data_IF_297543223149
#
_entry.id   IF_297543223149
#
_cell.length_a   1.000
_cell.length_b   1.000
_cell.length_c   1.000
_cell.angle_alpha   90.00
_cell.angle_beta   90.00
_cell.angle_gamma   90.00
#
_symmetry.space_group_name_H-M   'P 1'
#
loop_
_entity.id
_entity.type
_entity.pdbx_description
1 polymer ?
#
# COMPACT_ATOMS: atom_id res chain seq x y z
N UNK A 1 13.31 11.64 4.22
CA UNK A 1 12.70 10.93 3.57
C UNK A 1 11.54 11.55 2.88
N UNK A 2 11.14 10.36 1.81
CA UNK A 2 10.64 10.69 0.68
C UNK A 2 9.11 10.35 1.14
N UNK A 3 7.48 10.85 0.75
CA UNK A 3 6.59 10.84 1.09
C UNK A 3 5.66 10.57 -0.21
N UNK A 4 5.33 9.89 -0.95
CA UNK A 4 4.22 9.78 -1.86
C UNK A 4 2.54 9.72 -1.41
N UNK A 5 1.81 10.46 -1.65
CA UNK A 5 0.27 9.93 -0.89
C UNK A 5 -0.43 9.93 -2.24
N UNK A 6 -1.71 9.35 -2.92
CA UNK A 6 -2.63 9.58 -3.50
C UNK A 6 -4.02 9.39 -3.35
N UNK A 7 -4.73 9.80 -3.19
CA UNK A 7 -6.29 9.75 -2.60
C UNK A 7 -7.37 9.49 -4.00
N UNK A 8 -8.58 8.74 -4.11
CA UNK A 8 -9.32 8.30 -4.68
C UNK A 8 -11.22 8.72 -4.13
N UNK A 9 -11.41 9.40 -4.38
CA UNK A 9 -13.35 9.30 -4.26
C UNK A 9 -14.04 8.26 -4.89
N UNK A 10 -14.23 7.47 -4.46
CA UNK A 10 -15.18 6.08 -4.95
C UNK A 10 -16.52 6.15 -4.40
N UNK A 11 -17.83 6.24 -5.27
CA UNK A 11 -18.58 6.67 -5.29
C UNK A 11 -19.55 5.07 -4.97
N UNK A 12 -19.19 4.05 -3.80
CA UNK A 12 -19.43 3.41 -3.26
C UNK A 12 -19.43 3.80 -1.42
N UNK A 13 -19.95 2.67 -0.94
CA UNK A 13 -20.52 2.79 0.46
C UNK A 13 -19.01 2.53 1.09
N UNK A 14 -18.85 3.40 2.44
CA UNK A 14 -17.37 2.74 3.35
C UNK A 14 -17.61 1.65 3.65
N UNK A 15 -18.59 0.75 3.71
CA UNK A 15 -19.12 -0.34 4.41
C UNK A 15 -18.38 -1.61 3.07
N UNK A 16 -18.41 -1.13 1.92
CA UNK A 16 -18.23 -1.89 0.66
C UNK A 16 -15.81 -2.17 1.12
N UNK A 17 -15.90 -1.03 1.43
CA UNK A 17 -14.29 -0.64 1.45
C UNK A 17 -14.22 -1.12 2.93
N UNK A 18 -14.66 -0.75 4.08
CA UNK A 18 -14.05 -1.27 5.06
C UNK A 18 -14.32 -2.75 4.84
N UNK A 19 -15.35 -3.97 3.98
CA UNK A 19 -15.17 -5.53 3.71
C UNK A 19 -14.42 -5.97 3.58
N UNK A 20 -13.54 -4.75 2.34
CA UNK A 20 -11.98 -4.97 0.96
C UNK A 20 -11.26 -5.08 2.22
N UNK A 21 -11.29 -4.21 2.80
CA UNK A 21 -9.73 -3.93 3.86
C UNK A 21 -9.75 -5.29 5.00
N UNK A 22 -11.03 -5.70 5.75
CA UNK A 22 -10.93 -6.83 6.11
C UNK A 22 -10.50 -7.95 5.79
N UNK A 23 -10.41 -8.18 4.52
CA UNK A 23 -10.13 -9.58 3.58
C UNK A 23 -8.99 -9.43 2.90
N UNK A 24 -7.99 -8.64 3.59
CA UNK A 24 -6.86 -7.64 2.52
C UNK A 24 -5.47 -8.91 2.24
N UNK A 25 -5.21 -9.90 2.90
CA UNK A 25 -4.47 -11.16 2.54
C UNK A 25 -5.03 -11.01 0.69
N UNK A 26 -6.80 -12.31 0.75
CA UNK A 26 -6.84 -12.01 -0.48
C UNK A 26 -6.78 -11.29 -1.44
N UNK A 27 -7.63 -9.90 -1.14
CA UNK A 27 -8.04 -8.74 -1.79
C UNK A 27 -6.62 -8.23 -2.42
N UNK A 28 -5.75 -8.21 -1.42
CA UNK A 28 -4.37 -7.62 -1.91
C UNK A 28 -4.14 -8.14 -3.34
N UNK A 29 -3.88 -9.76 -3.40
CA UNK A 29 -3.72 -10.85 -4.63
C UNK A 29 -4.17 -10.04 -5.44
N UNK A 30 -5.68 -10.11 -5.52
CA UNK A 30 -6.80 -9.36 -6.26
C UNK A 30 -6.79 -8.39 -6.83
N UNK A 31 -6.40 -7.26 -5.86
CA UNK A 31 -6.35 -5.66 -6.08
C UNK A 31 -5.41 -5.05 -7.51
N UNK A 32 -4.75 -5.90 -8.02
CA UNK A 32 -3.65 -5.08 -8.93
C UNK A 32 -3.19 -6.59 -9.43
N UNK A 33 -2.82 -6.39 -10.79
CA UNK A 33 -2.15 -6.98 -11.95
C UNK A 33 -0.39 -8.05 -11.25
N UNK A 34 -0.21 -7.15 -10.45
CA UNK A 34 1.32 -7.19 -10.24
C UNK A 34 1.55 -7.46 -9.01
N UNK A 35 0.25 -7.43 -7.59
CA UNK A 35 0.25 -7.87 -6.67
C UNK A 35 0.47 -10.20 -6.67
N UNK A 36 1.84 -10.15 -5.63
CA UNK A 36 1.91 -11.99 -6.20
C UNK A 36 1.15 -12.19 -4.84
N UNK A 37 1.39 -11.88 -3.50
CA UNK A 37 0.96 -12.64 -2.23
C UNK A 37 1.08 -11.67 -1.02
N UNK A 38 -0.12 -12.11 -0.40
CA UNK A 38 -0.16 -11.22 0.95
C UNK A 38 -0.14 -12.13 2.02
N UNK A 39 0.65 -12.57 3.39
CA UNK A 39 0.40 -13.18 4.22
C UNK A 39 0.33 -12.49 5.33
N UNK A 40 -0.74 -12.93 6.24
CA UNK A 40 -0.66 -12.14 7.86
C UNK A 40 -0.18 -13.35 8.76
N UNK A 41 1.06 -13.32 9.50
CA UNK A 41 1.39 -14.38 9.83
C UNK A 41 0.51 -14.82 11.32
N UNK A 42 0.12 -13.66 11.77
CA UNK A 42 -0.64 -14.42 13.16
C UNK A 42 -2.55 -14.49 12.75
N UNK A 43 -2.33 -14.39 11.61
CA UNK A 43 -4.28 -14.47 11.55
C UNK A 43 -4.63 -13.18 11.52
N UNK A 44 -4.46 -11.88 12.37
CA UNK A 44 -4.82 -10.85 12.71
C UNK A 44 -4.53 -9.62 12.17
N UNK A 45 -5.45 -9.03 11.70
CA UNK A 45 -5.17 -7.65 11.14
C UNK A 45 -5.45 -6.29 11.96
N UNK A 46 -4.12 -6.50 13.58
CA UNK A 46 -4.15 -5.76 14.06
C UNK A 46 -2.86 -4.73 14.34
N UNK A 47 -2.72 -4.30 14.98
CA UNK A 47 -1.24 -3.26 15.58
C UNK A 47 -0.65 -4.32 16.36
N UNK A 48 0.95 -4.68 15.85
CA UNK A 48 1.74 -5.72 16.54
C UNK A 48 1.91 -7.02 15.44
N UNK A 49 0.89 -7.38 14.60
CA UNK A 49 0.91 -8.27 13.52
C UNK A 49 1.73 -8.08 12.55
N UNK A 50 2.50 -9.35 11.69
CA UNK A 50 3.54 -9.10 10.98
C UNK A 50 2.79 -9.84 9.85
N UNK A 51 3.79 -9.25 8.93
CA UNK A 51 2.73 -9.04 7.52
C UNK A 51 3.75 -8.96 6.32
N UNK A 52 3.67 -9.95 5.16
CA UNK A 52 4.95 -9.68 4.13
C UNK A 52 3.98 -9.59 2.74
N UNK A 53 4.52 -8.72 1.82
CA UNK A 53 4.03 -8.39 0.95
C UNK A 53 4.90 -8.78 -0.29
N UNK A 54 4.78 -9.62 -1.14
CA UNK A 54 5.25 -9.40 -2.91
C UNK A 54 4.58 -9.41 -3.91
N UNK A 55 5.16 -8.53 -4.80
CA UNK A 55 4.64 -7.81 -5.79
C UNK A 55 6.04 -7.44 -6.48
N UNK A 56 5.39 -6.86 -7.87
CA UNK A 56 6.11 -6.38 -8.88
C UNK A 56 6.27 -4.79 -9.05
N UNK A 57 7.10 -4.18 -8.91
CA UNK A 57 7.34 -3.14 -8.65
C UNK A 57 8.30 -2.12 -9.61
N UNK A 58 7.79 -1.82 -10.48
CA UNK A 58 9.17 -0.82 -11.91
C UNK A 58 9.24 -2.10 -12.58
N UNK A 59 8.78 -3.20 -12.71
CA UNK A 59 9.26 -4.88 -13.14
C UNK A 59 10.60 -5.17 -12.17
N UNK A 60 10.45 -5.28 -11.04
CA UNK A 60 11.16 -5.58 -10.07
C UNK A 60 10.30 -6.33 -8.85
N UNK A 61 10.66 -7.57 -8.57
CA UNK A 61 10.29 -8.45 -7.31
C UNK A 61 10.64 -7.82 -6.16
N UNK A 62 9.67 -6.98 -5.79
CA UNK A 62 9.44 -6.36 -4.55
C UNK A 62 8.74 -7.18 -3.42
N UNK A 63 9.81 -8.43 -2.64
CA UNK A 63 9.32 -8.97 -0.86
C UNK A 63 9.55 -8.04 0.18
N UNK A 64 8.70 -7.80 0.86
CA UNK A 64 9.26 -7.21 2.00
C UNK A 64 8.16 -7.55 3.00
N UNK A 65 8.57 -7.88 4.25
CA UNK A 65 7.87 -8.22 5.61
C UNK A 65 8.00 -7.18 6.61
N UNK A 66 7.35 -6.83 7.33
CA UNK A 66 7.08 -5.81 8.51
C UNK A 66 5.79 -6.40 9.46
N UNK A 67 5.75 -4.63 9.75
CA UNK A 67 4.82 -5.00 11.16
C UNK A 67 4.21 -4.14 10.97
N UNK A 68 2.21 -4.19 10.81
CA UNK A 68 1.59 -3.74 11.50
C UNK A 68 1.70 -2.76 12.63
N UNK A 69 2.29 -1.33 12.86
CA UNK A 69 2.10 -0.02 13.47
C UNK A 69 1.00 0.11 14.23
N UNK A 70 -0.17 0.35 13.28
CA UNK A 70 -1.26 1.18 13.56
C UNK A 70 -2.31 0.22 12.62
N UNK A 71 -3.54 0.52 13.65
CA UNK A 71 -4.66 -0.41 13.23
C UNK A 71 -5.90 0.30 13.65
N UNK A 72 -6.19 1.70 13.34
CA UNK A 72 -7.41 1.78 13.83
C UNK A 72 -9.14 1.91 12.81
N UNK A 73 -10.27 1.75 13.63
CA UNK A 73 -11.39 1.67 12.80
C UNK A 73 -12.51 1.63 13.41
N UNK A 74 -13.47 2.84 13.01
CA UNK A 74 -14.45 3.40 13.38
C UNK A 74 -15.95 3.29 12.30
N UNK A 75 -16.92 3.74 12.64
CA UNK A 75 -17.77 3.59 11.83
C UNK A 75 -17.67 4.82 10.66
N UNK A 76 -16.90 5.22 10.02
CA UNK A 76 -16.53 6.31 9.71
C UNK A 76 -15.02 6.81 8.72
N UNK A 77 -14.33 5.67 9.45
CA UNK A 77 -12.55 6.15 9.32
C UNK A 77 -12.17 5.05 9.37
N UNK A 78 -11.34 3.89 8.83
CA UNK A 78 -9.78 3.25 9.14
C UNK A 78 -8.69 3.88 8.63
N UNK A 79 -7.35 3.49 9.48
CA UNK A 79 -6.41 3.80 9.48
C UNK A 79 -5.17 2.79 9.77
N UNK A 80 -4.60 1.98 8.95
CA UNK A 80 -3.53 0.85 8.51
C UNK A 80 -2.32 1.99 8.46
N UNK A 81 -1.40 1.24 9.19
CA UNK A 81 -0.02 1.49 9.05
C UNK A 81 1.14 0.11 9.31
N UNK A 82 1.74 0.14 7.96
CA UNK A 82 2.40 -0.55 7.85
C UNK A 82 3.91 -0.39 7.88
N UNK A 83 4.72 -0.64 8.67
CA UNK A 83 6.35 -0.30 8.55
C UNK A 83 7.47 -1.93 8.33
N UNK A 84 7.97 -1.76 7.17
CA UNK A 84 9.03 -2.79 6.88
C UNK A 84 10.15 -2.97 7.99
N UNK A 85 10.41 -4.67 8.39
CA UNK A 85 11.45 -4.89 9.32
C UNK A 85 12.95 -4.19 9.37
N UNK A 86 13.23 -3.40 8.17
CA UNK A 86 14.63 -2.82 7.87
C UNK A 86 14.41 -1.30 8.57
N UNK A 87 12.83 -0.96 8.89
CA UNK A 87 12.62 0.47 8.96
C UNK A 87 12.81 1.64 7.80
N UNK A 88 12.81 1.20 6.60
CA UNK A 88 13.14 2.30 5.33
C UNK A 88 12.14 2.13 4.39
N UNK A 89 10.62 1.67 4.65
CA UNK A 89 9.88 1.99 4.13
C UNK A 89 8.31 1.86 5.30
N UNK A 90 8.12 2.97 4.92
CA UNK A 90 5.87 2.50 5.09
C UNK A 90 4.82 2.77 3.92
N UNK A 91 4.23 1.72 5.10
CA UNK A 91 2.78 2.13 3.73
C UNK A 91 1.80 2.54 4.61
N UNK A 92 0.67 3.37 4.20
CA UNK A 92 -0.51 3.55 5.19
C UNK A 92 -1.56 3.79 3.78
N UNK A 93 -2.72 2.84 4.37
CA UNK A 93 -3.77 3.07 4.07
C UNK A 93 -4.74 3.77 4.84
N UNK A 94 -5.50 4.49 4.56
CA UNK A 94 -6.55 5.32 5.26
C UNK A 94 -7.89 4.99 4.10
N UNK A 95 -9.03 4.98 4.96
CA UNK A 95 -10.52 5.25 4.26
C UNK A 95 -11.61 6.23 5.28
N UNK A 96 -11.93 6.94 4.44
CA UNK A 96 -13.17 7.29 4.86
C UNK A 96 -14.34 7.69 4.51
N UNK A 97 -15.78 7.76 5.33
CA UNK A 97 -16.88 7.77 4.68
C UNK A 97 -16.92 9.09 4.23
N UNK A 98 -17.63 9.27 2.76
CA UNK A 98 -17.96 11.04 2.56
C UNK A 98 -18.97 11.04 2.27
N UNK A 99 -19.80 12.19 1.60
CA UNK A 99 -20.99 12.42 1.08
C UNK A 99 -21.94 11.88 -0.13
N UNK A 100 -20.84 11.16 -0.78
CA UNK A 100 -20.72 10.62 -1.84
C UNK A 100 -20.65 8.99 -2.23
N UNK A 101 -20.07 8.32 -0.82
CA UNK A 101 -19.63 7.34 -0.72
C UNK A 101 -18.13 7.12 0.27
N UNK A 102 -17.20 6.89 -0.72
CA UNK A 102 -16.14 6.81 0.17
C UNK A 102 -15.04 7.66 -0.17
N UNK A 103 -14.05 7.87 0.46
CA UNK A 103 -12.46 8.45 -0.03
C UNK A 103 -11.69 6.80 0.40
N UNK A 104 -10.58 6.56 -0.26
CA UNK A 104 -9.49 5.90 -0.21
C UNK A 104 -7.89 6.88 -0.39
N UNK A 105 -7.22 6.78 0.73
CA UNK A 105 -5.91 7.50 0.58
C UNK A 105 -4.94 6.33 0.77
N UNK A 106 -3.67 6.00 -0.14
CA UNK A 106 -2.53 5.34 -0.24
C UNK A 106 -1.05 5.97 0.13
N UNK A 107 -0.71 5.81 0.41
CA UNK A 107 0.38 6.75 1.55
C UNK A 107 2.27 5.55 1.22
N UNK A 108 2.50 6.07 0.84
CA UNK A 108 4.11 5.25 0.44
C UNK A 108 5.77 6.38 1.48
N UNK A 109 5.58 5.83 2.26
CA UNK A 109 7.02 6.98 3.25
C UNK A 109 8.27 5.64 2.84
N UNK A 110 9.52 6.80 2.00
CA UNK A 110 10.69 5.84 1.73
C UNK A 110 11.71 6.34 2.63
N UNK A 111 12.50 5.70 3.30
CA UNK A 111 13.81 6.19 4.33
C UNK A 111 13.36 5.86 5.98
N UNK A 112 14.69 6.24 6.38
CA UNK A 112 15.01 5.77 7.63
C UNK A 112 14.38 6.78 8.28
N UNK A 113 13.55 6.58 10.31
CA UNK A 113 13.31 7.52 10.53
C UNK A 113 14.77 8.29 12.02
N UNK A 114 15.35 7.25 11.86
CA UNK A 114 16.58 7.59 13.00
C UNK A 114 17.48 8.57 13.04
N UNK A 115 17.15 9.44 13.91
CA UNK A 115 17.81 11.10 14.18
C UNK A 115 19.21 11.37 13.04
N UNK A 116 20.16 10.56 13.70
CA UNK A 116 21.29 10.69 12.82
C UNK A 116 21.57 9.83 11.74
N UNK A 117 21.83 8.39 12.21
CA UNK A 117 22.14 7.74 11.16
C UNK A 117 21.17 7.30 9.36
N UNK A 118 19.81 7.89 10.25
CA UNK A 118 18.84 7.60 9.29
C UNK A 118 18.88 8.88 8.45
N UNK A 119 19.41 9.82 8.97
CA UNK A 119 19.88 11.13 7.81
C UNK A 119 20.96 10.63 6.76
N UNK A 120 21.94 10.49 7.24
CA UNK A 120 23.12 9.78 6.14
C UNK A 120 22.88 9.19 5.67
N UNK A 121 22.12 7.93 6.07
CA UNK A 121 21.60 7.19 5.07
C UNK A 121 20.69 6.98 4.28
N UNK A 122 19.84 8.29 4.44
CA UNK A 122 18.82 8.37 3.74
C UNK A 122 19.48 9.73 2.29
N UNK A 123 20.44 10.34 3.05
CA UNK A 123 21.39 11.17 2.13
C UNK A 123 21.95 10.01 1.08
N UNK A 124 22.85 8.92 1.43
CA UNK A 124 23.19 8.34 0.54
C UNK A 124 22.59 7.07 -0.48
N UNK A 125 21.47 6.91 0.12
CA UNK A 125 19.96 6.44 -0.61
C UNK A 125 19.13 7.28 -1.97
N UNK A 126 18.95 8.28 -1.19
CA UNK A 126 18.53 9.16 -2.46
C UNK A 126 19.71 9.90 -3.05
N UNK A 127 20.80 10.27 -2.80
CA UNK A 127 21.85 10.80 -3.52
C UNK A 127 22.04 10.05 -4.80
N UNK A 128 22.67 8.66 -4.11
CA UNK A 128 23.28 7.61 -5.08
C UNK A 128 22.32 6.89 -5.48
N UNK A 129 20.91 6.05 -5.27
CA UNK A 129 20.34 5.12 -5.87
C UNK A 129 18.98 5.88 -6.93
N UNK A 130 18.79 7.69 -5.92
CA UNK A 130 17.35 8.04 -5.97
C UNK A 130 17.60 9.22 -7.31
N UNK A 131 18.76 9.84 -8.19
CA UNK A 131 19.11 10.46 -8.84
C UNK A 131 17.69 10.69 -9.84
N UNK A 132 17.07 10.07 -9.87
CA UNK A 132 16.14 10.62 -11.36
C UNK A 132 14.80 10.34 -10.48
N UNK A 133 14.14 11.51 -11.01
CA UNK A 133 12.56 11.75 -10.59
C UNK A 133 11.76 10.82 -11.42
N UNK A 134 12.73 10.26 -12.41
CA UNK A 134 11.24 9.46 -13.30
C UNK A 134 10.97 8.17 -12.68
N UNK A 135 12.12 7.24 -11.21
CA UNK A 135 11.54 6.60 -10.41
C UNK A 135 10.82 6.88 -9.67
N UNK A 136 10.49 7.63 -8.75
CA UNK A 136 9.57 8.59 -8.22
C UNK A 136 7.78 8.52 -8.70
N UNK A 137 8.25 9.02 -10.33
CA UNK A 137 6.60 9.28 -10.67
C UNK A 137 6.04 7.62 -11.11
N UNK A 138 7.39 7.06 -11.59
CA UNK A 138 6.82 5.40 -11.78
C UNK A 138 6.21 4.72 -10.37
N UNK A 139 6.78 4.76 -9.49
CA UNK A 139 6.02 4.71 -8.29
C UNK A 139 4.83 5.19 -7.44
N UNK A 140 4.59 6.89 -8.19
CA UNK A 140 3.34 7.11 -8.06
C UNK A 140 2.40 6.78 -9.14
N UNK A 141 2.72 6.56 -10.66
CA UNK A 141 2.01 6.06 -11.38
C UNK A 141 1.25 4.62 -11.42
N UNK A 142 1.91 3.53 -10.16
CA UNK A 142 1.60 2.92 -9.85
C UNK A 142 0.63 2.83 -8.70
N UNK A 143 0.81 3.73 -7.58
CA UNK A 143 -0.06 4.14 -6.92
C UNK A 143 -1.27 4.74 -7.29
N UNK A 144 -1.43 5.26 -8.91
CA UNK A 144 -2.68 6.11 -9.17
C UNK A 144 -3.58 4.86 -9.84
N UNK A 145 -2.93 3.73 -10.21
CA UNK A 145 -3.10 2.87 -11.06
C UNK A 145 -4.02 1.65 -10.11
N UNK A 146 -3.09 1.44 -9.07
CA UNK A 146 -3.82 0.55 -7.80
C UNK A 146 -5.33 1.09 -7.30
N UNK A 147 -5.03 2.44 -7.03
CA UNK A 147 -6.40 3.29 -6.43
C UNK A 147 -7.87 3.04 -7.75
N UNK A 148 -7.30 2.97 -9.58
CA UNK A 148 -8.01 2.96 -10.04
C UNK A 148 -8.97 1.62 -10.09
N UNK A 149 -7.53 0.72 -10.05
CA UNK A 149 -8.03 -0.87 -9.90
C UNK A 149 -9.07 -0.78 -8.75
N UNK A 150 -9.00 -0.22 -7.51
CA UNK A 150 -9.69 -0.53 -6.44
C UNK A 150 -11.00 0.32 -6.62
N UNK A 151 -11.43 1.18 -7.50
CA UNK A 151 -12.38 2.25 -8.09
C UNK A 151 -13.28 0.97 -8.69
N UNK A 152 -12.74 0.56 -9.69
CA UNK A 152 -13.69 -0.33 -10.39
C UNK A 152 -13.90 -1.73 -9.37
N UNK A 153 -13.12 -2.41 -8.68
CA UNK A 153 -13.86 -3.36 -7.41
C UNK A 153 -14.81 -2.71 -7.03
N UNK A 154 -14.64 -1.70 -6.16
CA UNK A 154 -15.67 -1.44 -5.49
C UNK A 154 -16.69 -0.82 -5.50
N UNK A 155 -17.09 -0.25 -7.38
CA UNK A 155 -18.20 -0.09 -7.84
C UNK A 155 -19.14 -1.35 -9.11
N UNK A 156 -18.17 -1.87 -9.22
CA UNK A 156 -18.40 -2.80 -10.62
C UNK A 156 -18.05 -4.12 -10.12
N UNK A 157 -17.47 -4.72 -8.78
CA UNK A 157 -16.91 -5.73 -8.85
C UNK A 157 -16.13 -6.25 -9.84
N UNK A 158 -15.19 -5.63 -10.50
CA UNK A 158 -14.77 -5.35 -11.67
C UNK A 158 -12.53 -5.82 -11.02
N UNK A 159 -12.47 -7.23 -11.47
CA UNK A 159 -11.23 -7.46 -11.19
C UNK A 159 -10.59 -7.05 -12.05
N UNK A 160 -8.86 -6.77 -12.44
CA UNK A 160 -8.04 -6.67 -13.16
C UNK A 160 -7.36 -8.40 -13.35
N UNK A 161 -7.61 -8.57 -14.66
CA UNK A 161 -6.58 -9.58 -15.37
C UNK A 161 -5.37 -9.45 -14.48
N UNK A 162 -4.88 -10.83 -14.09
CA UNK A 162 -3.40 -11.36 -14.00
C UNK A 162 -2.83 -11.29 -14.80
N UNK A 163 -1.20 -10.48 -15.08
CA UNK A 163 -0.39 -10.57 -16.17
C UNK A 163 0.18 -11.77 -15.25
N UNK A 164 0.85 -12.34 -16.80
CA UNK A 164 1.56 -13.62 -16.99
C UNK A 164 2.73 -13.71 -16.16
N UNK A 165 3.40 -12.94 -14.94
CA UNK A 165 4.60 -13.09 -14.59
C UNK A 165 4.32 -14.01 -13.45
N UNK A 166 3.41 -14.33 -13.04
CA UNK A 166 3.25 -15.49 -12.03
C UNK A 166 3.58 -17.21 -12.48
N UNK A 167 4.37 -17.24 -13.82
CA UNK A 167 4.60 -18.75 -14.33
C UNK A 167 5.83 -19.00 -15.19
N UNK A 168 6.52 -18.39 -14.41
CA UNK A 168 8.17 -18.10 -15.04
C UNK A 168 8.98 -18.69 -13.25
#
# INVERSE_FOLDING_TARGET
MIVLTEQIEIPASYEKLKAWTANFEEEFVKWSPYHIECNLYNGNYNAGSKIRFREIVMGLDYDVTGTITECEQDENHFRIVFRSDKKTAFITFEGKRTEIGCQFSHTEAFGMTTPVIGASMNLLIFKVFSRKKANWQRIRDDMILDNRYLYDILTEEKYPEKSCWTSC
#
